data_IF_220155544751
#
_entry.id   IF_220155544751
#
_cell.length_a   1.000
_cell.length_b   1.000
_cell.length_c   1.000
_cell.angle_alpha   90.00
_cell.angle_beta   90.00
_cell.angle_gamma   90.00
#
_symmetry.space_group_name_H-M   'P 1'
#
loop_
_entity.id
_entity.type
_entity.pdbx_description
1 polymer ?
#
# COMPACT_ATOMS: atom_id res chain seq x y z
N UNK A 1 -2.78 11.40 4.51
CA UNK A 1 -2.73 10.43 5.38
C UNK A 1 -1.19 10.77 5.45
N UNK A 2 -0.77 10.82 7.06
CA UNK A 2 0.73 11.09 7.23
C UNK A 2 1.43 10.00 7.67
N UNK A 3 2.17 9.30 7.15
CA UNK A 3 2.77 8.13 6.76
C UNK A 3 3.72 8.38 6.44
N UNK A 4 5.27 8.25 7.42
CA UNK A 4 6.23 7.97 6.85
C UNK A 4 6.67 6.78 6.29
N UNK A 5 6.23 6.19 4.75
CA UNK A 5 6.39 5.06 4.01
C UNK A 5 7.99 4.56 3.63
N UNK A 6 9.33 5.68 3.50
CA UNK A 6 10.07 5.09 3.77
C UNK A 6 10.95 4.38 5.34
N UNK A 7 10.41 4.90 6.20
CA UNK A 7 11.00 4.46 7.55
C UNK A 7 9.63 3.11 7.79
N UNK A 8 8.58 2.73 7.72
CA UNK A 8 7.57 1.63 7.74
C UNK A 8 8.06 1.07 7.01
N UNK A 9 8.34 0.82 5.37
CA UNK A 9 8.26 0.25 4.65
C UNK A 9 9.78 -1.11 5.03
N UNK A 10 10.77 -0.92 4.87
CA UNK A 10 12.07 -1.99 6.05
C UNK A 10 11.79 -2.63 7.04
N UNK A 11 10.75 -1.91 8.12
CA UNK A 11 10.17 -2.47 9.52
C UNK A 11 9.26 -3.30 8.50
N UNK A 12 7.93 -3.21 8.21
CA UNK A 12 7.01 -4.01 7.39
C UNK A 12 7.73 -5.49 6.78
N UNK A 13 8.66 -4.97 6.08
CA UNK A 13 8.86 -5.97 5.10
C UNK A 13 10.17 -7.32 6.30
N UNK A 14 10.70 -6.90 7.32
CA UNK A 14 11.26 -7.94 8.42
C UNK A 14 10.20 -8.57 9.02
N UNK A 15 9.30 -7.78 9.45
CA UNK A 15 7.94 -8.57 10.26
C UNK A 15 7.52 -9.39 9.21
N UNK A 16 7.19 -9.21 7.95
CA UNK A 16 5.90 -10.12 6.97
C UNK A 16 7.50 -11.19 6.55
N UNK A 17 8.17 -11.10 6.48
CA UNK A 17 9.17 -11.94 5.43
C UNK A 17 10.50 -11.81 6.67
N UNK A 18 10.45 -12.95 7.95
CA UNK A 18 11.74 -13.16 9.07
C UNK A 18 12.77 -13.52 8.11
N UNK A 19 12.70 -14.69 7.22
CA UNK A 19 14.12 -15.00 6.92
C UNK A 19 14.24 -14.05 5.62
N UNK A 20 15.64 -14.25 5.49
CA UNK A 20 16.27 -13.43 4.63
C UNK A 20 16.26 -13.46 3.45
N UNK A 21 16.23 -14.68 2.48
CA UNK A 21 16.43 -15.16 1.66
C UNK A 21 14.82 -14.88 1.40
N UNK A 22 14.37 -15.70 1.44
CA UNK A 22 12.51 -15.26 1.25
C UNK A 22 12.30 -13.72 1.29
N UNK A 23 12.76 -12.33 1.86
CA UNK A 23 12.57 -11.29 2.08
C UNK A 23 13.61 -10.70 0.92
N UNK A 24 14.81 -11.08 0.64
CA UNK A 24 15.32 -10.70 -0.47
C UNK A 24 14.86 -11.04 -2.02
N UNK A 25 13.97 -12.01 -2.23
CA UNK A 25 13.25 -12.38 -3.25
C UNK A 25 12.08 -11.38 -3.02
N UNK A 26 11.73 -11.14 -2.30
CA UNK A 26 10.39 -10.09 -2.18
C UNK A 26 10.96 -9.19 -2.59
N UNK A 27 11.91 -8.31 -2.47
CA UNK A 27 12.60 -7.21 -2.76
C UNK A 27 13.11 -7.17 -3.78
N UNK A 28 13.20 -8.21 -4.78
CA UNK A 28 13.61 -8.20 -6.18
C UNK A 28 11.71 -8.07 -6.80
N UNK A 29 11.55 -8.63 -6.38
CA UNK A 29 9.57 -8.67 -6.55
C UNK A 29 9.21 -7.04 -6.75
N UNK A 30 9.40 -6.21 -5.20
CA UNK A 30 8.80 -5.26 -5.62
C UNK A 30 9.47 -4.48 -6.18
N UNK A 31 11.10 -4.57 -6.41
CA UNK A 31 11.90 -3.65 -7.38
C UNK A 31 11.69 -3.53 -8.59
N UNK A 32 10.92 -4.21 -9.09
CA UNK A 32 10.31 -4.06 -10.59
C UNK A 32 9.44 -3.02 -10.62
N UNK A 33 8.98 -2.25 -9.84
CA UNK A 33 8.36 -1.08 -9.66
C UNK A 33 8.91 -0.13 -8.93
N UNK A 34 10.09 1.16 -9.94
CA UNK A 34 10.99 2.14 -9.39
C UNK A 34 12.23 1.63 -10.26
N UNK A 35 11.75 1.28 -11.45
CA UNK A 35 12.88 0.96 -12.42
C UNK A 35 12.75 2.32 -13.23
N UNK A 36 11.69 2.32 -13.56
CA UNK A 36 11.27 4.03 -14.64
C UNK A 36 11.13 5.36 -14.24
N UNK A 37 11.34 6.71 -14.86
CA UNK A 37 11.54 7.66 -14.47
C UNK A 37 9.87 8.05 -13.89
N UNK A 38 9.26 7.32 -14.59
CA UNK A 38 7.74 7.30 -14.09
C UNK A 38 7.02 6.75 -13.09
N UNK A 39 7.55 5.94 -12.43
CA UNK A 39 7.83 5.08 -11.62
C UNK A 39 7.73 6.49 -10.22
N UNK A 40 6.45 6.91 -9.99
CA UNK A 40 6.57 7.40 -8.66
C UNK A 40 6.32 6.73 -7.54
N UNK A 41 6.00 7.57 -6.25
CA UNK A 41 6.05 7.46 -5.21
C UNK A 41 6.15 5.63 -4.97
N UNK A 42 7.41 5.36 -4.71
CA UNK A 42 8.13 3.97 -4.93
C UNK A 42 7.94 3.37 -3.43
N UNK A 43 8.24 4.33 -2.53
CA UNK A 43 8.31 3.34 -1.09
C UNK A 43 6.82 3.36 -0.57
N UNK A 44 5.67 4.37 -1.08
CA UNK A 44 4.29 4.44 -0.51
C UNK A 44 3.91 2.88 -1.50
N UNK A 45 3.86 2.27 -3.19
CA UNK A 45 3.81 2.11 -3.74
C UNK A 45 4.06 0.68 -3.18
N UNK A 46 5.11 0.30 -2.57
CA UNK A 46 5.67 -0.63 -2.15
C UNK A 46 5.37 -1.35 -0.65
N UNK A 47 4.74 -0.53 -0.15
CA UNK A 47 3.87 -0.44 1.18
C UNK A 47 2.45 -0.79 1.02
N UNK A 48 2.11 -0.10 0.05
CA UNK A 48 0.38 -0.78 -0.74
C UNK A 48 0.46 -2.03 -1.21
N UNK A 49 1.49 -2.31 -1.77
CA UNK A 49 1.70 -3.94 -2.13
C UNK A 49 1.53 -4.47 -1.00
N UNK A 50 2.63 -4.32 -0.12
CA UNK A 50 2.78 -5.37 1.02
C UNK A 50 0.87 -5.45 1.74
N UNK A 51 0.89 -4.15 1.73
CA UNK A 51 -0.57 -4.64 2.68
C UNK A 51 -2.04 -5.10 2.01
N UNK A 52 -1.66 -5.35 0.60
CA UNK A 52 -2.44 -5.91 -0.51
C UNK A 52 -2.21 -7.54 -0.35
N UNK A 53 -1.21 -7.99 -0.25
CA UNK A 53 -0.58 -9.10 -0.49
C UNK A 53 -0.39 -9.76 1.12
N UNK A 54 -0.37 -9.32 1.98
CA UNK A 54 0.38 -9.62 3.30
C UNK A 54 1.65 -10.61 3.01
N UNK A 55 2.22 -11.87 3.36
CA UNK A 55 2.99 -13.04 3.20
C UNK A 55 2.98 -13.70 1.70
N UNK A 56 1.74 -13.11 0.71
CA UNK A 56 1.51 -14.41 -0.46
C UNK A 56 2.16 -14.26 -1.67
N UNK A 57 3.40 -14.60 -1.92
CA UNK A 57 4.61 -14.18 -3.23
C UNK A 57 3.34 -13.51 -4.26
N UNK A 58 2.49 -14.71 -4.61
CA UNK A 58 1.32 -14.72 -5.53
C UNK A 58 0.94 -13.65 -6.04
N UNK A 59 0.30 -12.68 -4.54
CA UNK A 59 0.06 -11.64 -4.69
C UNK A 59 0.75 -10.55 -4.93
N UNK A 60 1.61 -10.46 -4.11
CA UNK A 60 2.75 -9.48 -4.31
C UNK A 60 3.30 -9.28 -6.01
N UNK A 61 3.65 -10.32 -6.84
CA UNK A 61 3.99 -9.98 -7.99
C UNK A 61 3.06 -9.50 -8.51
N UNK A 62 1.34 -10.19 -8.54
CA UNK A 62 0.38 -9.70 -9.15
C UNK A 62 -0.20 -8.05 -9.04
N UNK A 63 0.35 -7.80 -7.73
CA UNK A 63 0.15 -6.01 -7.44
C UNK A 63 1.31 -5.42 -7.76
N UNK A 64 2.33 -6.03 -7.91
CA UNK A 64 3.60 -5.33 -8.48
C UNK A 64 3.31 -5.26 -9.81
N UNK A 65 2.62 -6.35 -10.76
CA UNK A 65 2.42 -5.80 -12.09
C UNK A 65 1.62 -4.80 -12.00
N UNK A 66 0.04 -4.94 -11.53
CA UNK A 66 -0.68 -3.49 -11.36
C UNK A 66 -0.05 -2.26 -11.00
N UNK A 67 0.89 -2.03 -10.46
CA UNK A 67 1.62 -1.19 -9.99
C UNK A 67 2.64 -0.25 -10.94
N UNK A 68 3.13 -1.50 -11.80
CA UNK A 68 3.86 -1.24 -13.36
C UNK A 68 3.15 -0.97 -14.33
N UNK A 69 1.60 -1.22 -14.41
CA UNK A 69 0.86 -0.87 -14.79
C UNK A 69 0.21 0.63 -14.89
N UNK A 70 -0.46 0.60 -13.97
CA UNK A 70 -0.61 1.97 -13.45
C UNK A 70 -1.02 2.23 -11.66
N UNK A 71 0.00 2.84 -11.20
CA UNK A 71 0.83 2.78 -10.00
C UNK A 71 -0.94 3.64 -9.00
N UNK A 72 -1.40 4.18 -9.40
CA UNK A 72 -2.87 4.93 -9.44
C UNK A 72 -3.93 3.69 -8.87
N UNK A 73 -3.93 3.16 -9.74
CA UNK A 73 -4.71 2.07 -9.30
C UNK A 73 -4.32 0.84 -8.11
N UNK A 74 -3.13 0.59 -7.78
CA UNK A 74 -2.78 0.11 -7.06
C UNK A 74 -2.78 0.82 -5.73
N UNK A 75 -2.83 2.01 -5.57
CA UNK A 75 -2.65 3.29 -3.94
C UNK A 75 -5.01 3.04 -4.04
N UNK A 76 -5.48 3.50 -4.86
CA UNK A 76 -6.98 3.24 -4.89
C UNK A 76 -7.07 2.12 -3.88
N UNK A 77 -6.61 0.91 -4.28
CA UNK A 77 -7.52 -0.45 -3.43
C UNK A 77 -6.45 -0.58 -2.25
N UNK A 78 -4.97 -0.17 -1.91
CA UNK A 78 -4.20 0.05 -0.86
C UNK A 78 -4.85 1.13 0.07
N UNK A 79 -5.05 1.78 -0.67
CA UNK A 79 -5.23 3.56 0.43
C UNK A 79 -6.63 4.29 0.62
N UNK A 80 -7.59 3.90 -0.72
CA UNK A 80 -8.97 4.96 -0.94
C UNK A 80 -9.94 4.16 -1.56
N UNK A 81 -10.02 2.80 -1.07
CA UNK A 81 -11.14 1.73 -1.56
C UNK A 81 -12.48 2.45 -1.23
N UNK A 82 -12.42 3.08 -0.02
CA UNK A 82 -13.98 3.76 0.42
C UNK A 82 -14.43 5.42 -0.44
N UNK A 83 -13.18 5.96 -0.65
CA UNK A 83 -13.77 6.65 -1.09
C UNK A 83 -13.54 7.28 -2.60
N UNK A 84 -12.66 6.53 -3.17
CA UNK A 84 -12.56 6.42 -4.76
C UNK A 84 -13.64 6.32 -5.65
N UNK A 85 -13.84 6.83 -6.41
CA UNK A 85 -14.90 7.57 -7.07
C UNK A 85 -16.35 8.41 -6.59
N UNK A 86 -16.30 9.10 -5.49
CA UNK A 86 -16.91 9.45 -4.31
C UNK A 86 -16.91 11.06 -4.53
N UNK A 87 -16.70 11.80 -5.33
CA UNK A 87 -16.25 13.31 -5.82
C UNK A 87 -17.99 14.07 -5.54
N UNK A 88 -18.88 13.18 -6.20
CA UNK A 88 -20.18 13.44 -6.15
C UNK A 88 -20.79 13.67 -4.42
N UNK A 89 -20.52 12.79 -4.03
CA UNK A 89 -20.90 12.37 -1.93
C UNK A 89 -19.70 13.18 -1.77
N UNK A 90 -18.27 14.27 -1.81
CA UNK A 90 -17.89 14.98 -1.16
C UNK A 90 -18.78 16.18 -1.36
N UNK A 91 -18.86 16.44 -2.76
CA UNK A 91 -20.22 17.79 -2.82
C UNK A 91 -21.44 17.95 -1.86
N UNK A 92 -21.93 16.55 -2.13
CA UNK A 92 -23.49 16.46 -1.79
C UNK A 92 -23.18 16.49 0.03
N UNK A 93 -22.52 15.23 0.63
CA UNK A 93 -21.99 15.43 1.71
C UNK A 93 -21.06 15.08 2.43
N UNK A 94 -20.24 16.29 2.44
CA UNK A 94 -18.89 16.13 2.97
C UNK A 94 -18.41 15.65 4.08
N UNK A 95 -19.84 15.70 5.39
CA UNK A 95 -19.51 15.10 6.22
C UNK A 95 -19.53 13.38 6.15
N UNK A 96 -20.49 12.87 5.65
CA UNK A 96 -20.14 10.91 5.19
C UNK A 96 -18.87 10.91 4.20
N UNK A 97 -17.95 11.68 3.24
CA UNK A 97 -17.44 11.40 2.61
C UNK A 97 -16.34 11.39 3.63
N UNK A 98 -16.06 12.72 4.53
CA UNK A 98 -15.44 12.79 5.48
C UNK A 98 -15.19 11.23 6.69
N UNK A 99 -15.88 10.93 6.91
CA UNK A 99 -15.87 9.41 7.97
C UNK A 99 -15.49 8.74 7.11
N UNK A 100 -16.05 8.25 5.74
CA UNK A 100 -15.31 7.27 4.70
C UNK A 100 -14.10 7.75 4.64
N UNK A 101 -13.37 8.34 4.74
CA UNK A 101 -11.99 8.71 4.07
C UNK A 101 -11.18 8.69 5.74
N UNK A 102 -11.62 8.96 6.83
CA UNK A 102 -11.33 8.48 8.02
C UNK A 102 -11.20 6.98 8.23
N UNK A 103 -12.04 6.17 8.04
CA UNK A 103 -12.06 4.71 7.97
C UNK A 103 -11.30 4.25 7.19
N UNK A 104 -10.45 4.68 6.25
CA UNK A 104 -9.86 3.63 5.11
C UNK A 104 -8.36 4.03 5.87
N UNK A 105 -8.26 5.78 6.24
CA UNK A 105 -6.90 5.97 7.07
C UNK A 105 -6.72 4.85 8.06
N UNK A 106 -7.83 4.80 8.97
CA UNK A 106 -7.67 4.43 10.28
C UNK A 106 -7.19 2.63 10.35
N UNK A 107 -8.25 1.97 9.17
CA UNK A 107 -7.89 0.91 8.36
C UNK A 107 -5.96 0.47 8.13
N UNK A 108 -5.42 1.51 7.27
CA UNK A 108 -4.56 1.63 7.34
C UNK A 108 -3.71 1.78 7.99
N UNK A 109 -4.05 2.43 9.50
CA UNK A 109 -2.97 2.90 10.45
C UNK A 109 -2.78 1.40 11.12
N UNK A 110 -4.47 0.69 11.54
CA UNK A 110 -4.57 -0.59 12.60
C UNK A 110 -3.95 -1.31 11.38
N UNK A 111 -3.45 -1.81 10.38
CA UNK A 111 -2.73 -2.97 9.51
C UNK A 111 -1.56 -3.02 9.48
N UNK A 112 -0.54 -1.27 9.54
CA UNK A 112 0.38 -0.98 10.53
C UNK A 112 1.16 -1.37 11.82
N UNK A 113 -0.12 -1.38 12.54
CA UNK A 113 0.18 -1.86 13.86
C UNK A 113 0.12 -3.19 14.35
N UNK A 114 -0.71 -3.77 13.75
CA UNK A 114 -0.58 -5.39 13.44
C UNK A 114 0.42 -6.16 13.03
N UNK A 115 1.13 -5.68 11.95
CA UNK A 115 2.43 -6.14 11.27
C UNK A 115 3.35 -5.20 12.29
N UNK A 116 3.60 -4.76 12.93
CA UNK A 116 5.09 -4.10 13.54
C UNK A 116 4.81 -4.65 15.14
N UNK A 117 3.79 -5.50 15.15
CA UNK A 117 3.71 -6.19 16.71
C UNK A 117 3.08 -5.27 17.49
N UNK A 118 2.97 -4.30 17.74
CA UNK A 118 2.90 -3.27 18.68
C UNK A 118 1.65 -3.98 19.46
#
# INVERSE_FOLDING_TARGET
>A
MNIDHSSFLPQVLVKLFPDGAMRDQVTGILGRYGREDFHLEVDRVHLGILRLSGSDLTKIERWTAVACSDFRELLVEAEYSHTFNKDRLKEKDPAKYAKLERKEQDEYRQWLVRVLGA
#
